data_IF_728736655344
#
_entry.id   IF_728736655344
#
_cell.length_a   1.000
_cell.length_b   1.000
_cell.length_c   1.000
_cell.angle_alpha   90.00
_cell.angle_beta   90.00
_cell.angle_gamma   90.00
#
_symmetry.space_group_name_H-M   'P 1'
#
loop_
_entity.id
_entity.type
_entity.pdbx_description
1 polymer ?
#
# COMPACT_ATOMS: atom_id res chain seq x y z
N UNK A 1 -8.40 -16.55 10.52
CA UNK A 1 -8.92 -16.91 12.20
C UNK A 1 -9.70 -16.39 12.73
N UNK A 2 -9.20 -15.15 12.31
CA UNK A 2 -9.93 -13.38 13.38
C UNK A 2 -11.32 -13.57 12.80
N UNK A 3 -11.30 -13.22 11.61
CA UNK A 3 -12.45 -13.11 10.55
C UNK A 3 -13.52 -14.39 11.15
N UNK A 4 -12.90 -15.49 10.81
CA UNK A 4 -13.87 -16.98 11.12
C UNK A 4 -14.36 -16.74 12.64
N UNK A 5 -13.77 -16.13 13.52
CA UNK A 5 -14.69 -16.22 14.87
C UNK A 5 -15.46 -14.90 14.80
N UNK A 6 -15.13 -13.87 14.08
CA UNK A 6 -16.37 -13.23 13.92
C UNK A 6 -17.58 -13.73 13.23
N UNK A 7 -16.83 -14.13 11.86
CA UNK A 7 -18.10 -14.83 11.70
C UNK A 7 -18.93 -15.96 12.52
N UNK A 8 -18.38 -16.54 12.92
CA UNK A 8 -19.51 -17.54 14.26
C UNK A 8 -19.74 -16.56 14.95
N UNK A 9 -19.52 -15.53 15.54
CA UNK A 9 -20.16 -14.40 16.04
C UNK A 9 -21.55 -14.20 15.93
N UNK A 10 -21.26 -13.59 14.49
CA UNK A 10 -22.42 -12.88 13.74
C UNK A 10 -23.29 -14.27 13.16
N UNK A 11 -22.97 -15.52 13.40
CA UNK A 11 -23.73 -16.75 12.94
C UNK A 11 -23.88 -17.14 11.39
N UNK A 12 -22.09 -16.56 10.87
CA UNK A 12 -21.97 -16.57 9.89
C UNK A 12 -22.90 -15.60 8.59
N UNK A 13 -23.53 -14.19 9.71
CA UNK A 13 -24.07 -13.44 8.62
C UNK A 13 -22.83 -12.11 8.19
N UNK A 14 -22.85 -12.08 6.81
CA UNK A 14 -22.07 -11.44 6.16
C UNK A 14 -22.38 -9.81 5.80
N UNK A 15 -23.69 -9.41 6.06
CA UNK A 15 -24.61 -8.02 5.57
C UNK A 15 -23.77 -6.95 6.47
N UNK A 16 -22.87 -6.91 7.67
CA UNK A 16 -22.31 -6.28 8.49
C UNK A 16 -21.39 -6.14 9.26
N UNK A 17 -20.29 -5.86 9.66
CA UNK A 17 -19.85 -5.47 10.55
C UNK A 17 -19.20 -4.73 11.39
N UNK A 18 -19.67 -4.13 12.51
CA UNK A 18 -19.24 -3.13 13.21
C UNK A 18 -18.45 -3.58 14.32
N UNK A 19 -17.05 -2.88 14.34
CA UNK A 19 -15.66 -3.55 15.36
C UNK A 19 -14.76 -2.40 15.43
N UNK A 20 -14.17 -2.78 17.08
CA UNK A 20 -13.63 -1.46 17.75
C UNK A 20 -12.19 -2.25 17.71
N UNK A 21 -10.89 -1.27 17.38
CA UNK A 21 -9.72 -1.79 17.53
C UNK A 21 -8.77 -1.14 17.90
N UNK A 22 -8.67 -1.90 19.13
CA UNK A 22 -8.02 -1.32 20.17
C UNK A 22 -6.59 -1.63 20.51
N UNK A 23 -5.91 -0.34 20.93
CA UNK A 23 -4.46 -0.50 21.64
C UNK A 23 -3.24 0.26 20.85
N UNK A 24 -2.38 -1.01 20.67
CA UNK A 24 -1.28 -0.50 19.34
C UNK A 24 -1.70 -0.90 18.18
N UNK A 25 -2.35 0.58 17.22
CA UNK A 25 -2.80 0.21 16.31
C UNK A 25 -1.41 0.51 14.98
N UNK A 26 -0.16 1.42 15.57
CA UNK A 26 0.88 1.47 14.72
C UNK A 26 1.27 0.35 14.27
N UNK A 27 2.10 -0.49 15.28
CA UNK A 27 3.05 -1.66 14.94
C UNK A 27 2.09 -2.88 14.95
N UNK A 28 0.53 -2.50 14.88
CA UNK A 28 -0.49 -4.15 15.47
C UNK A 28 -0.29 -4.56 13.98
N UNK A 29 0.21 -5.39 13.62
CA UNK A 29 0.28 -6.60 12.11
C UNK A 29 -0.85 -7.41 11.98
N UNK A 30 -1.68 -7.39 13.05
CA UNK A 30 -2.29 -8.23 13.29
C UNK A 30 -4.24 -7.12 12.95
N UNK A 31 -4.10 -5.74 13.25
CA UNK A 31 -4.70 -5.04 12.83
C UNK A 31 -4.70 -4.39 11.57
N UNK A 32 -3.46 -4.34 11.32
CA UNK A 32 -2.63 -4.01 9.26
C UNK A 32 -3.49 -5.31 8.75
N UNK A 33 -3.52 -6.39 8.84
CA UNK A 33 -4.43 -7.49 8.10
C UNK A 33 -5.70 -7.44 8.15
N UNK A 34 -6.25 -6.50 8.85
CA UNK A 34 -7.50 -6.59 9.34
C UNK A 34 -8.39 -5.50 7.91
N UNK A 35 -7.57 -4.47 7.87
CA UNK A 35 -7.66 -3.57 6.55
C UNK A 35 -8.28 -4.94 4.93
N UNK A 36 -7.62 -5.70 5.09
CA UNK A 36 -7.83 -6.75 3.92
C UNK A 36 -8.66 -7.63 4.49
N UNK A 37 -8.32 -8.09 5.54
CA UNK A 37 -9.53 -9.17 6.06
C UNK A 37 -11.32 -9.13 6.30
N UNK A 38 -11.36 -7.41 6.65
CA UNK A 38 -12.88 -7.53 7.18
C UNK A 38 -13.58 -7.33 5.65
N UNK A 39 -13.06 -7.41 4.28
CA UNK A 39 -13.50 -7.21 3.39
C UNK A 39 -14.50 -8.48 2.81
N UNK A 40 -14.37 -9.29 3.38
CA UNK A 40 -15.59 -10.23 3.84
C UNK A 40 -16.68 -10.12 3.80
N UNK A 41 -16.90 -8.82 4.40
CA UNK A 41 -18.46 -8.47 5.02
C UNK A 41 -18.88 -7.50 3.86
N UNK A 42 -19.71 -7.27 3.96
CA UNK A 42 -20.11 -6.05 2.51
C UNK A 42 -20.57 -4.48 2.90
N UNK A 43 -21.13 -4.97 4.59
CA UNK A 43 -20.29 -3.33 5.06
C UNK A 43 -19.80 -3.01 6.80
N UNK A 44 -18.84 -1.83 6.56
CA UNK A 44 -17.68 -2.29 7.37
C UNK A 44 -17.33 -1.04 8.42
N UNK A 45 -18.01 -1.10 9.69
CA UNK A 45 -17.82 0.22 9.97
C UNK A 45 -16.43 -0.31 11.12
N UNK A 46 -15.48 0.18 11.33
CA UNK A 46 -14.33 0.73 12.13
C UNK A 46 -14.36 1.50 13.26
N UNK A 47 -13.75 1.27 14.20
CA UNK A 47 -13.75 2.41 15.51
C UNK A 47 -12.03 1.88 15.83
N UNK A 48 -11.29 3.12 15.36
CA UNK A 48 -10.34 3.15 15.78
C UNK A 48 -9.80 3.64 17.35
N UNK A 49 -9.31 2.98 18.18
CA UNK A 49 -9.25 3.17 19.50
C UNK A 49 -7.66 3.30 19.96
N UNK A 50 -7.20 4.43 19.88
CA UNK A 50 -5.66 4.62 20.13
C UNK A 50 -5.46 6.33 20.41
N UNK A 51 -4.56 5.84 21.63
CA UNK A 51 -3.89 7.55 21.58
C UNK A 51 -2.85 7.72 20.56
N UNK A 52 -2.79 9.20 20.23
CA UNK A 52 -1.84 9.30 18.80
C UNK A 52 -0.32 8.88 18.78
N UNK A 53 0.65 8.48 19.45
CA UNK A 53 1.62 7.60 19.02
C UNK A 53 1.41 6.48 18.73
N UNK A 54 0.31 5.72 18.86
CA UNK A 54 -0.28 3.86 18.14
C UNK A 54 -1.28 4.33 17.71
N UNK A 55 -1.58 5.21 17.16
CA UNK A 55 -2.52 5.59 15.96
C UNK A 55 -2.37 4.79 14.64
N UNK A 56 -3.35 4.14 13.77
CA UNK A 56 -2.81 3.28 12.74
C UNK A 56 -2.34 4.62 11.88
N UNK A 57 -1.42 4.11 10.74
CA UNK A 57 -0.55 4.83 10.11
C UNK A 57 -1.61 5.40 8.99
N UNK A 58 -1.62 6.37 8.67
CA UNK A 58 -2.52 7.36 7.65
C UNK A 58 -2.85 6.61 6.54
N UNK A 59 -1.82 5.48 5.94
CA UNK A 59 -1.97 4.87 4.83
C UNK A 59 -2.96 3.94 4.66
N UNK A 60 -3.19 3.05 5.70
CA UNK A 60 -3.78 1.76 6.03
C UNK A 60 -5.94 2.69 6.10
N UNK A 61 -5.67 3.82 7.00
CA UNK A 61 -6.85 4.77 6.98
C UNK A 61 -7.20 5.09 5.64
N UNK A 62 -6.41 5.71 4.91
CA UNK A 62 -6.88 5.43 3.06
C UNK A 62 -7.01 4.74 2.32
N UNK A 63 -6.75 3.02 2.82
CA UNK A 63 -6.69 2.08 2.32
C UNK A 63 -8.58 1.70 2.45
N UNK A 64 -8.46 1.56 4.13
CA UNK A 64 -10.30 1.26 4.51
C UNK A 64 -10.99 2.42 3.93
N UNK A 65 -10.64 3.57 3.80
CA UNK A 65 -11.93 4.63 3.00
C UNK A 65 -11.88 4.17 1.46
N UNK A 66 -10.86 4.16 0.94
CA UNK A 66 -11.43 3.21 -0.56
C UNK A 66 -11.82 2.17 -0.73
N UNK A 67 -11.63 1.42 0.01
CA UNK A 67 -12.65 0.07 0.36
C UNK A 67 -13.64 0.33 0.78
N UNK A 68 -14.50 1.56 1.21
CA UNK A 68 -15.39 1.90 1.53
C UNK A 68 -16.32 1.14 3.06
N UNK A 69 -15.21 1.69 3.81
CA UNK A 69 -15.07 1.59 5.18
C UNK A 69 -15.61 2.89 6.17
N UNK A 70 -16.36 2.68 6.76
CA UNK A 70 -16.91 3.80 7.45
C UNK A 70 -15.75 3.66 8.79
N UNK A 71 -14.96 4.33 9.07
CA UNK A 71 -13.91 4.55 9.70
C UNK A 71 -14.12 5.98 10.91
N UNK A 72 -14.23 5.52 12.40
CA UNK A 72 -14.55 6.85 13.27
C UNK A 72 -12.82 6.34 14.24
N UNK A 73 -12.48 7.34 14.87
CA UNK A 73 -11.08 7.42 15.78
C UNK A 73 -11.02 7.93 16.72
N UNK A 74 -10.66 7.60 17.75
CA UNK A 74 -11.02 7.92 19.33
C UNK A 74 -9.85 7.48 19.96
N UNK A 75 -9.43 8.85 21.22
CA UNK A 75 -7.67 8.91 21.68
C UNK A 75 -8.02 7.69 22.63
N UNK A 76 -8.91 7.06 23.60
CA UNK A 76 -8.98 6.53 24.57
C UNK A 76 -10.37 5.44 24.44
N UNK A 77 -10.32 4.34 25.40
CA UNK A 77 -11.67 3.69 25.40
C UNK A 77 -12.79 5.07 26.35
N UNK A 78 -12.32 6.00 26.61
CA UNK A 78 -13.13 6.86 27.53
C UNK A 78 -13.86 7.55 26.64
N UNK A 79 -13.00 8.13 26.04
CA UNK A 79 -13.36 8.69 24.30
C UNK A 79 -13.93 7.91 23.88
N UNK A 80 -13.97 7.04 23.51
CA UNK A 80 -15.09 5.78 22.46
C UNK A 80 -16.46 5.54 23.47
N UNK A 81 -16.17 5.45 24.65
CA UNK A 81 -17.60 4.71 25.40
C UNK A 81 -18.26 6.23 26.09
N UNK A 82 -17.95 7.44 25.61
CA UNK A 82 -18.73 8.61 25.56
C UNK A 82 -19.80 8.80 24.39
N UNK A 83 -19.59 7.88 23.21
CA UNK A 83 -20.56 8.24 22.03
C UNK A 83 -21.67 7.46 22.15
N UNK A 84 -22.37 7.54 21.41
CA UNK A 84 -23.70 6.62 21.11
C UNK A 84 -24.16 5.71 20.69
N UNK A 85 -22.83 5.09 19.68
CA UNK A 85 -22.66 4.19 18.77
C UNK A 85 -21.53 2.99 19.31
N UNK A 86 -21.33 1.94 20.23
CA UNK A 86 -20.54 1.16 20.28
C UNK A 86 -20.33 -0.42 19.88
N UNK A 87 -19.57 -0.55 19.77
CA UNK A 87 -19.65 -2.17 18.78
C UNK A 87 -19.47 -2.89 20.01
N UNK A 88 -19.98 -3.87 19.23
CA UNK A 88 -20.15 -4.92 20.19
C UNK A 88 -18.70 -6.27 20.21
N UNK A 89 -18.04 -6.00 19.23
CA UNK A 89 -16.82 -7.05 18.66
C UNK A 89 -15.56 -5.71 18.86
N UNK A 90 -15.24 -5.51 20.05
CA UNK A 90 -13.71 -5.13 20.05
C UNK A 90 -12.70 -6.49 20.15
N UNK A 91 -11.81 -5.90 18.96
CA UNK A 91 -10.32 -6.63 19.58
C UNK A 91 -9.02 -5.93 19.58
N UNK A 92 -8.37 -6.21 20.80
CA UNK A 92 -7.55 -5.64 21.26
C UNK A 92 -6.41 -6.28 21.05
N UNK A 93 -5.05 -5.08 20.39
CA UNK A 93 -3.72 -5.36 20.38
C UNK A 93 -2.57 -5.22 21.86
N UNK A 94 -1.68 -6.46 21.74
CA UNK A 94 -0.49 -5.82 22.75
C UNK A 94 -0.25 -4.57 22.26
N UNK A 95 0.02 -3.98 23.41
CA UNK A 95 0.91 -2.74 23.24
C UNK A 95 2.10 -2.83 23.15
N UNK A 96 3.40 -2.47 22.16
CA UNK A 96 4.28 -2.94 22.36
C UNK A 96 5.57 -1.35 22.59
N UNK A 97 4.79 -1.45 23.70
CA UNK A 97 5.49 0.40 24.67
C UNK A 97 6.92 0.19 24.48
N UNK A 98 7.64 -1.52 24.63
CA UNK A 98 8.84 -1.60 25.19
C UNK A 98 9.76 -1.52 24.37
N UNK A 99 9.11 -1.12 22.79
CA UNK A 99 10.14 -0.84 21.64
C UNK A 99 10.38 0.56 21.29
N UNK A 100 9.67 1.51 21.97
CA UNK A 100 9.17 2.99 21.78
C UNK A 100 10.33 3.60 22.24
N UNK A 101 10.37 4.53 21.21
CA UNK A 101 11.84 5.05 21.96
C UNK A 101 12.10 6.41 23.12
N UNK A 102 12.92 6.38 23.74
CA UNK A 102 13.23 7.16 24.87
C UNK A 102 12.20 8.03 25.43
N UNK A 103 11.51 8.79 24.59
CA UNK A 103 10.93 9.75 25.23
C UNK A 103 9.25 9.21 25.22
N UNK A 104 9.07 8.13 24.46
CA UNK A 104 7.60 7.43 24.83
C UNK A 104 7.81 6.87 25.77
N UNK A 105 8.47 5.99 26.10
CA UNK A 105 9.18 4.87 27.73
C UNK A 105 8.20 6.08 28.81
N UNK A 106 8.76 7.25 28.45
CA UNK A 106 8.15 8.07 29.46
C UNK A 106 6.57 8.44 29.69
N UNK A 107 6.18 8.14 28.93
CA UNK A 107 4.63 8.25 28.77
C UNK A 107 3.99 6.91 29.24
N UNK A 108 4.52 5.78 29.00
CA UNK A 108 4.66 4.23 28.38
C UNK A 108 2.55 4.04 29.41
N UNK A 109 3.26 4.53 30.71
CA UNK A 109 1.58 4.14 31.38
C UNK A 109 0.66 4.69 31.18
N UNK A 110 0.81 5.81 30.77
CA UNK A 110 -0.41 7.04 30.55
C UNK A 110 -0.63 6.60 29.17
N UNK A 111 -0.31 6.39 28.41
CA UNK A 111 -0.62 6.07 26.90
C UNK A 111 -1.20 4.05 27.26
N UNK A 112 -1.07 3.30 28.47
CA UNK A 112 -1.22 2.19 28.60
C UNK A 112 -2.88 2.55 28.86
N UNK A 113 -2.90 3.28 30.11
CA UNK A 113 -4.30 3.23 30.75
C UNK A 113 -5.29 4.12 29.84
N UNK A 114 -5.38 4.73 28.79
CA UNK A 114 -6.14 5.01 27.41
C UNK A 114 -6.44 3.97 26.96
N UNK A 115 -5.75 2.86 26.74
CA UNK A 115 -6.35 1.66 26.35
C UNK A 115 -6.68 0.39 26.89
N UNK A 116 -6.77 0.43 28.31
CA UNK A 116 -6.46 -0.84 29.37
C UNK A 116 -8.51 -0.22 29.72
N UNK A 117 -9.26 -1.57 29.52
CA UNK A 117 -10.45 -1.53 30.27
C UNK A 117 -10.49 -1.60 31.36
N UNK A 118 -11.62 -0.79 32.00
CA UNK A 118 -11.88 -0.17 33.41
C UNK A 118 -13.32 -1.24 34.09
N UNK A 119 -13.21 -1.16 35.40
CA UNK A 119 -14.57 -2.36 35.52
C UNK A 119 -15.95 -1.06 35.59
N UNK A 120 -15.42 0.19 35.62
CA UNK A 120 -16.43 1.56 35.76
C UNK A 120 -17.45 1.33 33.88
N UNK A 121 -16.48 1.00 33.23
CA UNK A 121 -16.82 0.80 31.65
C UNK A 121 -18.27 -0.08 31.21
N UNK A 122 -18.25 -1.16 32.23
CA UNK A 122 -18.94 -2.49 32.10
C UNK A 122 -20.55 -1.82 31.75
N UNK A 123 -21.26 -1.18 32.34
CA UNK A 123 -22.31 -0.66 32.47
C UNK A 123 -22.65 0.45 31.06
N UNK A 124 -21.25 0.53 30.34
CA UNK A 124 -21.50 1.41 28.97
C UNK A 124 -21.77 0.10 27.58
N UNK A 125 -21.30 -0.85 27.55
CA UNK A 125 -21.11 -1.70 27.05
C UNK A 125 -22.39 -2.32 26.18
N UNK A 126 -22.66 -2.46 24.80
CA UNK A 126 -23.65 -2.82 24.19
C UNK A 126 -23.78 -4.72 24.99
N UNK A 127 -25.02 -5.19 24.97
CA UNK A 127 -25.40 -6.56 25.28
C UNK A 127 -25.05 -7.16 24.09
N UNK A 128 -24.54 -8.43 24.32
CA UNK A 128 -23.84 -9.16 23.55
C UNK A 128 -22.05 -8.71 23.39
N UNK A 129 -21.56 -8.07 23.78
CA UNK A 129 -20.40 -7.49 23.35
C UNK A 129 -19.38 -8.88 23.90
N UNK A 130 -18.46 -8.64 22.82
CA UNK A 130 -16.99 -10.06 23.06
C UNK A 130 -15.90 -9.46 22.35
N UNK A 131 -14.89 -9.36 23.14
CA UNK A 131 -13.42 -9.03 23.62
C UNK A 131 -12.54 -10.12 22.55
N UNK A 132 -12.12 -9.69 21.90
CA UNK A 132 -10.99 -10.51 20.98
C UNK A 132 -9.41 -9.77 21.36
N UNK A 133 -8.52 -10.89 21.33
CA UNK A 133 -7.20 -10.71 21.51
C UNK A 133 -6.31 -11.35 21.05
N UNK A 134 -5.50 -11.03 19.67
CA UNK A 134 -4.21 -12.39 19.30
C UNK A 134 -3.10 -13.24 20.06
N UNK A 135 -3.60 -12.65 21.30
CA UNK A 135 -2.58 -13.30 22.68
C UNK A 135 -1.06 -13.39 22.06
N UNK A 136 -0.08 -13.21 22.98
CA UNK A 136 -0.83 -13.39 24.57
C UNK A 136 -0.94 -12.07 24.99
N UNK A 137 -1.50 -11.98 26.13
CA UNK A 137 -1.88 -10.85 26.70
C UNK A 137 -0.13 -10.19 28.18
N UNK A 138 -0.05 -9.19 28.18
CA UNK A 138 1.17 -9.18 28.54
C UNK A 138 1.00 -9.20 30.30
N UNK A 139 1.58 -10.50 30.91
CA UNK A 139 1.33 -10.87 32.20
C UNK A 139 1.01 -9.91 33.64
N UNK A 140 1.55 -8.77 33.29
CA UNK A 140 1.84 -7.69 34.37
C UNK A 140 0.41 -6.67 34.51
N UNK A 141 0.78 -5.97 33.27
CA UNK A 141 -0.25 -4.71 33.00
C UNK A 141 -0.95 -5.09 31.19
N UNK A 142 -1.97 -6.12 31.64
CA UNK A 142 -2.76 -6.68 30.57
C UNK A 142 -3.86 -5.37 30.48
N UNK A 143 -4.19 -4.98 28.73
CA UNK A 143 -4.87 -3.99 28.80
C UNK A 143 -6.46 -4.61 29.22
N UNK A 144 -6.72 -5.89 28.95
CA UNK A 144 -7.60 -6.47 29.34
C UNK A 144 -7.45 -7.14 30.34
N UNK A 145 -7.88 -6.87 31.68
CA UNK A 145 -7.83 -7.40 33.09
C UNK A 145 -8.44 -8.33 33.36
N UNK A 146 -7.63 -8.91 34.27
CA UNK A 146 -7.98 -10.86 34.55
C UNK A 146 -9.25 -10.92 35.47
N UNK A 147 -9.73 -10.06 35.51
CA UNK A 147 -11.02 -10.23 36.38
C UNK A 147 -12.31 -10.67 34.58
N UNK A 148 -11.59 -10.18 33.63
CA UNK A 148 -13.24 -10.51 32.77
C UNK A 148 -12.83 -11.94 32.20
N UNK A 149 -11.60 -12.67 32.47
CA UNK A 149 -11.65 -14.03 31.93
C UNK A 149 -12.63 -15.08 32.56
N UNK A 150 -13.29 -14.90 33.61
CA UNK A 150 -14.97 -15.67 33.40
C UNK A 150 -15.74 -14.83 33.38
N UNK A 151 -15.97 -13.69 32.61
CA UNK A 151 -17.03 -13.26 31.90
C UNK A 151 -17.50 -13.57 30.59
N UNK A 152 -18.90 -13.62 30.39
CA UNK A 152 -19.20 -13.43 28.83
C UNK A 152 -18.62 -12.40 27.93
N UNK A 153 -17.72 -11.40 28.65
CA UNK A 153 -16.65 -10.62 27.23
C UNK A 153 -15.81 -11.56 26.73
N UNK A 154 -15.30 -12.48 27.14
CA UNK A 154 -13.98 -13.39 26.55
C UNK A 154 -14.44 -14.00 25.56
N UNK A 155 -13.69 -13.59 24.47
CA UNK A 155 -13.68 -14.35 23.14
C UNK A 155 -12.64 -14.85 22.57
N UNK A 156 -11.68 -14.64 23.52
CA UNK A 156 -10.20 -14.74 22.69
C UNK A 156 -9.67 -16.21 23.20
N UNK A 157 -10.53 -16.55 23.95
CA UNK A 157 -10.28 -18.12 24.22
C UNK A 157 -10.71 -19.10 22.84
N UNK A 158 -12.13 -18.46 22.54
CA UNK A 158 -12.36 -19.75 21.50
C UNK A 158 -11.87 -18.99 19.96
N UNK A 159 -11.44 -17.98 20.01
CA UNK A 159 -10.65 -17.42 19.10
C UNK A 159 -8.75 -18.05 18.42
N UNK A 160 -8.44 -18.41 20.05
CA UNK A 160 -7.53 -19.58 20.06
C UNK A 160 -7.65 -20.40 19.76
N UNK A 161 -8.47 -21.37 19.72
CA UNK A 161 -9.22 -22.58 19.56
C UNK A 161 -8.95 -22.48 17.95
N UNK A 162 -10.06 -21.98 17.28
CA UNK A 162 -10.57 -21.95 15.84
C UNK A 162 -8.94 -21.51 15.27
N UNK A 163 -8.18 -20.59 15.81
CA UNK A 163 -6.71 -20.94 15.50
C UNK A 163 -5.58 -22.59 14.91
N UNK A 164 -6.11 -23.17 15.96
CA UNK A 164 -5.73 -24.46 15.64
C UNK A 164 -6.76 -25.51 14.50
N UNK A 165 -8.19 -24.87 14.17
CA UNK A 165 -8.99 -25.82 13.57
C UNK A 165 -8.90 -24.87 12.02
N UNK A 166 -8.89 -23.74 11.84
CA UNK A 166 -8.46 -23.24 10.57
C UNK A 166 -7.10 -23.49 10.02
N UNK A 167 -5.85 -23.85 10.81
CA UNK A 167 -4.64 -23.89 10.71
C UNK A 167 -4.58 -25.66 10.27
N UNK A 168 -5.65 -26.29 10.73
CA UNK A 168 -5.28 -28.06 9.67
C UNK A 168 -6.19 -27.66 8.93
N UNK A 169 -7.21 -27.63 8.92
CA UNK A 169 -7.70 -27.21 7.24
C UNK A 169 -7.26 -26.53 6.13
N UNK A 170 -6.20 -25.28 6.64
CA UNK A 170 -5.28 -24.32 5.49
C UNK A 170 -4.09 -25.70 5.14
N UNK A 171 -3.80 -26.15 6.27
CA UNK A 171 -2.81 -27.38 5.93
C UNK A 171 -3.30 -28.59 5.27
N UNK A 172 -4.66 -29.02 5.29
CA UNK A 172 -5.74 -30.06 4.34
C UNK A 172 -5.05 -29.61 2.97
N UNK A 173 -5.75 -28.22 2.73
CA UNK A 173 -5.92 -27.56 1.48
C UNK A 173 -4.61 -27.45 0.25
N UNK A 174 -3.64 -27.27 1.12
CA UNK A 174 -2.06 -26.80 1.05
C UNK A 174 -1.32 -28.58 0.25
N UNK A 175 -1.52 -29.25 1.11
CA UNK A 175 -1.39 -30.64 0.57
C UNK A 175 -2.17 -31.38 -0.26
N UNK A 176 -3.54 -30.81 -0.73
CA UNK A 176 -4.35 -30.96 -1.91
C UNK A 176 -4.97 -32.38 -1.44
N UNK A 177 -4.93 -32.35 -0.07
CA UNK A 177 -6.10 -33.53 1.10
C UNK A 177 -7.44 -32.71 0.79
N UNK A 178 -7.20 -31.64 1.05
CA UNK A 178 -9.14 -30.80 1.10
C UNK A 178 -9.19 -30.10 -0.21
N UNK A 179 -10.36 -29.73 -0.40
CA UNK A 179 -10.89 -28.78 -1.83
C UNK A 179 -10.83 -29.20 -2.90
N UNK A 180 -11.14 -30.65 -3.45
CA UNK A 180 -11.60 -31.19 -4.16
C UNK A 180 -12.81 -30.61 -4.86
N UNK A 181 -13.45 -30.29 -4.20
CA UNK A 181 -15.01 -29.58 -4.70
C UNK A 181 -15.06 -28.07 -4.44
N UNK A 182 -13.67 -27.49 -4.36
CA UNK A 182 -14.02 -26.24 -4.70
C UNK A 182 -13.89 -25.44 -6.12
N UNK A 183 -15.32 -24.94 -5.59
CA UNK A 183 -15.84 -24.51 -7.44
C UNK A 183 -15.43 -22.78 -7.01
N UNK A 184 -14.19 -22.41 -8.03
CA UNK A 184 -14.20 -20.93 -8.35
C UNK A 184 -14.99 -20.52 -8.53
N UNK A 185 -15.29 -19.13 -8.01
CA UNK A 185 -16.35 -17.87 -8.66
C UNK A 185 -16.03 -17.75 -10.26
N UNK A 186 -17.47 -18.05 -10.81
CA UNK A 186 -16.98 -17.77 -12.16
C UNK A 186 -16.15 -16.77 -13.24
N UNK A 187 -16.16 -15.46 -12.50
CA UNK A 187 -15.37 -14.46 -12.53
C UNK A 187 -14.29 -14.12 -11.04
N UNK A 188 -13.40 -14.54 -10.77
CA UNK A 188 -12.73 -13.50 -10.18
C UNK A 188 -13.09 -11.80 -10.14
N UNK A 189 -12.98 -11.12 -9.11
CA UNK A 189 -12.88 -9.85 -9.32
C UNK A 189 -11.56 -9.62 -9.92
N UNK A 190 -11.75 -9.23 -11.57
CA UNK A 190 -10.82 -8.98 -12.31
C UNK A 190 -9.92 -7.47 -11.58
N UNK A 191 -9.01 -7.84 -10.96
CA UNK A 191 -8.23 -6.43 -10.42
C UNK A 191 -8.25 -5.79 -11.77
N UNK A 192 -9.19 -4.41 -11.19
CA UNK A 192 -9.33 -3.28 -12.04
C UNK A 192 -7.67 -2.97 -12.20
N UNK A 193 -7.05 -3.39 -13.26
CA UNK A 193 -5.69 -2.97 -13.78
C UNK A 193 -5.81 -2.28 -14.53
N UNK A 194 -6.51 -1.04 -14.20
CA UNK A 194 -6.34 0.11 -15.07
C UNK A 194 -4.81 0.15 -15.64
N UNK A 195 -5.05 -0.21 -17.29
CA UNK A 195 -3.97 0.11 -17.81
C UNK A 195 -3.27 1.44 -18.14
N UNK A 196 -1.61 0.97 -16.74
CA UNK A 196 -1.09 2.17 -16.83
C UNK A 196 -0.34 2.53 -17.76
N UNK A 197 -0.78 1.60 -18.93
CA UNK A 197 -0.29 2.44 -20.28
C UNK A 197 -1.52 2.63 -21.01
N UNK A 198 -1.43 4.07 -21.90
CA UNK A 198 -2.81 4.55 -22.41
C UNK A 198 -2.27 5.46 -23.85
N UNK A 199 -2.40 4.53 -24.57
CA UNK A 199 -2.48 5.39 -26.26
C UNK A 199 -3.32 6.04 -26.37
N UNK A 200 -2.32 7.38 -26.70
CA UNK A 200 -2.72 8.66 -27.01
C UNK A 200 -3.26 8.76 -28.59
N UNK A 201 -4.23 8.91 -29.18
CA UNK A 201 -4.56 9.36 -30.38
C UNK A 201 -3.64 9.90 -31.44
N UNK A 202 -3.18 9.83 -32.69
CA UNK A 202 -2.42 11.18 -33.11
C UNK A 202 -3.12 11.81 -33.64
N UNK A 203 -2.52 13.16 -33.90
CA UNK A 203 -3.61 13.65 -34.94
C UNK A 203 -2.71 14.13 -36.17
N UNK A 204 -3.19 13.31 -37.20
CA UNK A 204 -2.62 13.37 -38.53
C UNK A 204 -2.25 14.36 -39.48
N UNK A 205 -2.82 15.45 -38.76
CA UNK A 205 -3.01 17.02 -39.85
C UNK A 205 -2.05 18.02 -39.18
N UNK A 206 -1.28 16.98 -38.33
CA UNK A 206 -0.11 18.51 -37.61
C UNK A 206 0.86 18.82 -38.50
N UNK A 207 1.31 19.80 -38.97
CA UNK A 207 2.44 20.24 -39.78
C UNK A 207 3.45 19.54 -39.59
N UNK A 208 4.29 19.15 -40.16
CA UNK A 208 5.45 18.48 -39.93
C UNK A 208 6.38 20.22 -39.57
N UNK A 209 6.92 19.99 -37.97
CA UNK A 209 7.72 21.10 -37.40
C UNK A 209 8.88 21.01 -38.22
N UNK A 210 9.42 22.76 -39.07
CA UNK A 210 10.33 23.15 -39.48
C UNK A 210 11.61 23.20 -37.99
N UNK A 211 12.23 22.80 -38.06
CA UNK A 211 13.33 22.86 -36.81
C UNK A 211 14.54 23.89 -37.51
N UNK A 212 15.05 24.47 -36.77
CA UNK A 212 16.18 25.74 -37.00
C UNK A 212 17.45 24.41 -37.61
N UNK A 213 17.98 25.60 -38.60
CA UNK A 213 19.54 24.52 -38.90
C UNK A 213 19.88 24.09 -38.03
N UNK A 214 20.87 23.34 -38.38
CA UNK A 214 21.60 21.78 -37.88
C UNK A 214 21.11 20.70 -36.89
N UNK A 215 19.74 21.07 -36.64
CA UNK A 215 18.65 19.92 -35.99
C UNK A 215 17.60 19.42 -36.68
N UNK A 216 18.21 17.47 -36.71
CA UNK A 216 17.82 16.86 -37.63
C UNK A 216 16.81 16.34 -36.82
N UNK A 217 15.12 16.02 -37.33
CA UNK A 217 14.27 15.39 -36.89
C UNK A 217 14.94 13.78 -36.76
N UNK A 218 14.51 13.17 -35.98
CA UNK A 218 14.93 11.34 -35.33
C UNK A 218 13.88 11.10 -36.80
N UNK A 219 14.51 10.44 -37.78
CA UNK A 219 13.81 9.46 -39.22
C UNK A 219 13.41 8.71 -38.73
N UNK A 220 13.96 7.58 -37.41
CA UNK A 220 13.38 6.31 -37.19
C UNK A 220 14.35 6.09 -35.40
N UNK A 221 13.11 6.13 -34.31
CA UNK A 221 13.44 5.54 -33.05
C UNK A 221 12.43 6.13 -32.41
N UNK A 222 12.82 5.94 -30.77
CA UNK A 222 12.01 6.35 -29.75
C UNK A 222 12.45 8.13 -29.02
N UNK A 223 11.31 8.76 -28.83
CA UNK A 223 11.28 9.73 -27.96
C UNK A 223 10.66 9.52 -26.61
N UNK A 224 11.51 9.99 -25.27
CA UNK A 224 10.60 9.80 -24.21
C UNK A 224 10.35 11.52 -23.76
N UNK A 225 9.20 12.08 -23.90
CA UNK A 225 9.10 13.24 -23.65
C UNK A 225 8.13 13.47 -22.18
N UNK A 226 8.16 14.62 -21.54
CA UNK A 226 7.79 15.03 -20.21
C UNK A 226 8.14 14.40 -19.22
N UNK A 227 9.45 13.95 -18.87
CA UNK A 227 10.41 13.50 -17.94
C UNK A 227 10.03 14.67 -16.95
N UNK A 228 9.85 13.96 -15.54
CA UNK A 228 9.91 15.02 -14.23
C UNK A 228 9.24 16.14 -14.54
N UNK A 229 8.31 16.46 -15.68
CA UNK A 229 7.40 18.21 -15.37
C UNK A 229 7.45 18.81 -14.79
N UNK A 230 7.91 19.81 -14.37
CA UNK A 230 8.04 20.72 -12.68
C UNK A 230 8.93 20.73 -11.97
N UNK A 231 9.39 19.77 -12.47
CA UNK A 231 10.95 19.29 -11.09
C UNK A 231 12.13 20.84 -12.20
N UNK A 232 12.78 21.14 -10.96
CA UNK A 232 13.81 22.18 -10.99
C UNK A 232 14.90 21.46 -12.37
N UNK A 233 15.88 21.91 -12.57
CA UNK A 233 16.86 21.71 -13.91
C UNK A 233 17.46 20.33 -13.27
N UNK A 234 17.87 20.42 -12.16
CA UNK A 234 19.09 19.56 -11.39
C UNK A 234 18.49 17.98 -11.72
N UNK A 235 17.39 18.26 -10.78
CA UNK A 235 16.62 17.30 -10.77
C UNK A 235 16.19 16.55 -12.19
N UNK A 236 15.47 16.90 -12.74
CA UNK A 236 15.22 16.61 -14.21
C UNK A 236 16.50 15.84 -14.73
N UNK A 237 17.62 17.00 -14.90
CA UNK A 237 18.88 16.09 -15.48
C UNK A 237 19.60 14.84 -14.78
N UNK A 238 19.25 14.71 -13.25
CA UNK A 238 19.78 13.58 -12.83
C UNK A 238 18.63 12.49 -12.42
N UNK A 239 17.21 12.37 -13.04
CA UNK A 239 16.56 11.35 -12.91
C UNK A 239 16.33 11.14 -14.71
N UNK A 240 17.25 11.96 -15.59
CA UNK A 240 17.34 11.34 -17.08
C UNK A 240 18.44 10.19 -16.87
N UNK A 241 19.57 10.91 -16.51
CA UNK A 241 20.49 9.94 -16.65
C UNK A 241 20.45 8.98 -15.93
N UNK A 242 19.44 8.70 -14.78
CA UNK A 242 19.40 7.55 -14.08
C UNK A 242 18.53 6.69 -15.32
N UNK A 243 17.74 7.45 -15.80
CA UNK A 243 16.53 6.26 -16.78
C UNK A 243 17.75 5.99 -17.36
N UNK A 244 18.52 6.35 -18.72
CA UNK A 244 19.27 5.67 -19.13
C UNK A 244 19.97 5.13 -18.25
N UNK A 245 20.57 5.15 -17.22
CA UNK A 245 21.09 3.68 -17.14
C UNK A 245 20.27 2.50 -16.98
N UNK A 246 19.42 2.60 -16.26
CA UNK A 246 18.08 1.71 -15.69
C UNK A 246 17.40 1.13 -17.11
N UNK A 247 17.19 1.90 -17.97
CA UNK A 247 16.70 1.54 -18.94
C UNK A 247 17.77 1.18 -19.99
N UNK A 248 18.84 1.23 -20.05
CA UNK A 248 20.09 1.06 -21.06
C UNK A 248 20.35 1.44 -22.17
N UNK A 249 19.69 2.74 -22.10
CA UNK A 249 19.63 3.67 -23.25
C UNK A 249 20.71 4.39 -23.70
N UNK A 250 22.01 3.73 -23.94
CA UNK A 250 23.19 3.86 -24.45
C UNK A 250 23.26 4.02 -25.84
N UNK A 251 24.20 5.41 -26.22
CA UNK A 251 24.54 4.94 -27.74
C UNK A 251 24.53 6.39 -28.23
N UNK A 252 23.53 6.59 -29.41
CA UNK A 252 23.33 7.72 -30.27
C UNK A 252 22.11 8.15 -29.63
N UNK A 253 21.79 9.38 -29.72
CA UNK A 253 21.17 10.56 -29.03
C UNK A 253 20.84 11.65 -28.39
N UNK A 254 20.34 11.85 -27.88
CA UNK A 254 20.94 12.69 -26.58
C UNK A 254 19.62 13.50 -25.86
N UNK A 255 19.72 14.45 -24.48
CA UNK A 255 19.13 14.84 -23.72
C UNK A 255 18.75 16.15 -23.39
N UNK A 256 17.31 16.53 -23.16
CA UNK A 256 17.51 18.01 -23.83
C UNK A 256 16.65 18.31 -22.40
N UNK A 257 16.62 19.07 -21.40
CA UNK A 257 15.82 19.79 -20.85
C UNK A 257 15.41 21.13 -21.32
N UNK A 258 14.04 21.34 -21.68
CA UNK A 258 13.30 22.42 -22.05
C UNK A 258 12.34 22.81 -20.90
N UNK A 259 11.39 24.01 -21.51
CA UNK A 259 10.52 24.57 -21.17
C UNK A 259 9.19 24.45 -21.66
N UNK A 260 8.32 23.85 -21.37
CA UNK A 260 7.05 24.59 -21.60
C UNK A 260 6.43 24.98 -22.62
N UNK A 261 5.56 24.92 -22.95
CA UNK A 261 5.34 25.69 -24.73
C UNK A 261 4.05 26.70 -23.66
N UNK A 262 3.47 26.16 -22.85
CA UNK A 262 2.35 26.75 -21.91
C UNK A 262 2.52 27.64 -21.15
N UNK A 263 3.67 27.54 -20.07
CA UNK A 263 4.57 27.42 -19.36
C UNK A 263 5.97 27.61 -18.81
N UNK A 264 6.84 28.56 -19.82
CA UNK A 264 7.98 29.19 -19.30
C UNK A 264 8.73 28.69 -18.28
N UNK A 265 7.95 29.11 -16.97
CA UNK A 265 8.57 28.43 -15.66
C UNK A 265 8.97 26.98 -15.70
N UNK A 266 7.89 26.09 -16.27
CA UNK A 266 7.82 24.34 -16.44
C UNK A 266 8.91 24.16 -16.98
N UNK A 267 9.59 23.28 -16.51
CA UNK A 267 10.65 22.12 -17.33
C UNK A 267 10.46 20.80 -17.41
N UNK A 268 10.72 20.22 -18.05
CA UNK A 268 10.68 19.02 -18.65
C UNK A 268 11.99 18.33 -19.50
N UNK A 269 12.37 17.18 -19.17
CA UNK A 269 13.52 16.45 -19.28
C UNK A 269 13.13 15.50 -20.84
N UNK A 270 13.49 15.28 -21.81
CA UNK A 270 13.37 14.54 -23.23
C UNK A 270 14.92 13.81 -23.45
N UNK A 271 14.24 12.73 -23.69
CA UNK A 271 15.39 11.41 -24.10
C UNK A 271 14.97 10.99 -25.26
N UNK A 272 16.17 11.42 -26.58
CA UNK A 272 15.75 10.91 -27.71
C UNK A 272 16.95 9.79 -28.06
N UNK A 273 16.39 8.46 -28.76
CA UNK A 273 17.16 7.71 -29.38
C UNK A 273 17.04 6.88 -30.58
N UNK A 274 17.69 7.33 -31.59
CA UNK A 274 17.75 7.32 -32.96
C UNK A 274 17.66 5.81 -33.24
N UNK A 275 17.75 5.17 -34.23
CA UNK A 275 17.80 3.47 -34.16
C UNK A 275 17.06 2.74 -33.43
N UNK A 276 16.75 3.11 -32.18
CA UNK A 276 15.80 2.02 -31.48
C UNK A 276 14.58 2.30 -32.02
N UNK A 277 14.10 1.41 -32.52
CA UNK A 277 12.91 1.60 -33.38
C UNK A 277 11.50 1.28 -31.95
N UNK A 278 11.75 0.12 -31.67
CA UNK A 278 10.45 -0.16 -30.36
C UNK A 278 11.06 0.05 -28.95
N UNK A 279 10.40 -0.33 -28.37
CA UNK A 279 10.54 -0.89 -26.50
C UNK A 279 9.65 -2.26 -26.46
N UNK A 280 10.71 -3.03 -25.93
CA UNK A 280 9.33 -4.39 -25.46
C UNK A 280 8.21 -3.91 -24.62
N UNK A 281 6.89 -4.71 -24.35
CA UNK A 281 6.26 -4.75 -23.34
C UNK A 281 7.08 -4.59 -21.71
N UNK A 282 7.87 -5.69 -21.89
CA UNK A 282 8.86 -5.15 -20.57
C UNK A 282 9.20 -4.08 -20.13
N UNK A 283 10.28 -3.78 -20.98
CA UNK A 283 11.06 -2.15 -21.50
C UNK A 283 9.74 -1.00 -20.53
N UNK A 284 8.61 -1.00 -21.57
CA UNK A 284 7.65 -0.02 -21.45
C UNK A 284 6.98 -0.20 -19.93
N UNK A 285 6.78 -1.39 -19.54
CA UNK A 285 6.75 -1.61 -17.94
C UNK A 285 7.47 -0.90 -16.87
N UNK A 286 8.90 -1.46 -17.57
CA UNK A 286 10.03 -0.64 -16.79
C UNK A 286 10.21 1.03 -16.75
N UNK A 287 9.54 1.49 -17.87
CA UNK A 287 9.95 2.79 -18.15
C UNK A 287 8.66 3.32 -17.71
N UNK A 288 7.58 3.03 -17.48
CA UNK A 288 6.27 3.40 -16.50
C UNK A 288 6.77 3.50 -15.19
N UNK A 289 7.34 2.88 -14.70
CA UNK A 289 8.29 2.99 -12.89
C UNK A 289 8.80 3.91 -12.79
N UNK A 290 9.81 4.24 -13.87
CA UNK A 290 11.02 5.01 -13.67
C UNK A 290 10.68 6.55 -14.07
N UNK A 291 9.49 6.71 -15.04
CA UNK A 291 9.09 7.63 -15.76
C UNK A 291 7.42 7.59 -15.53
N UNK A 292 7.13 7.44 -14.77
CA UNK A 292 5.43 7.85 -14.47
C UNK A 292 5.08 9.60 -15.23
N UNK A 293 4.13 9.89 -15.53
CA UNK A 293 3.65 11.07 -16.32
C UNK A 293 4.77 11.19 -17.27
N UNK A 294 5.34 10.44 -17.92
CA UNK A 294 6.22 10.38 -19.36
C UNK A 294 5.19 10.60 -20.54
N UNK A 295 5.83 10.54 -21.86
CA UNK A 295 5.08 10.15 -22.78
C UNK A 295 6.35 9.58 -23.87
N UNK A 296 6.21 7.98 -24.22
CA UNK A 296 6.71 7.76 -25.40
C UNK A 296 6.48 7.49 -26.76
N UNK A 297 7.00 8.50 -27.38
CA UNK A 297 6.56 8.67 -28.42
C UNK A 297 7.55 7.47 -29.89
N UNK A 298 6.94 7.09 -30.47
CA UNK A 298 7.15 5.95 -31.68
C UNK A 298 7.74 6.72 -32.83
N UNK A 299 8.71 7.04 -33.76
CA UNK A 299 8.46 7.67 -34.46
C UNK A 299 9.53 6.75 -35.69
N UNK A 300 8.86 6.86 -36.75
CA UNK A 300 8.67 6.32 -38.21
C UNK A 300 8.91 7.06 -39.48
N UNK A 301 10.21 7.10 -40.00
CA UNK A 301 10.04 7.93 -41.40
C UNK A 301 9.64 9.53 -41.33
N UNK A 302 10.14 9.84 -39.87
CA UNK A 302 10.11 10.92 -39.16
C UNK A 302 9.00 11.77 -38.69
N UNK A 303 8.25 10.90 -38.78
CA UNK A 303 6.36 10.81 -38.35
C UNK A 303 6.20 9.97 -37.08
N UNK A 304 5.68 10.49 -36.17
CA UNK A 304 5.28 9.59 -34.78
C UNK A 304 4.13 8.78 -35.27
N UNK A 305 4.31 7.31 -35.58
CA UNK A 305 3.55 6.28 -35.21
C UNK A 305 3.20 5.66 -34.01
N UNK A 306 2.94 6.06 -32.87
CA UNK A 306 2.64 5.58 -31.84
C UNK A 306 3.05 6.69 -30.91
N UNK A 307 2.00 6.48 -29.72
CA UNK A 307 1.83 7.29 -28.93
C UNK A 307 1.59 7.04 -27.69
N UNK A 308 2.28 6.88 -26.34
CA UNK A 308 2.18 6.07 -24.85
C UNK A 308 2.19 7.06 -23.70
N UNK A 309 0.61 7.18 -23.37
CA UNK A 309 1.42 7.61 -22.13
C UNK A 309 1.64 7.16 -20.61
N UNK A 310 2.56 7.62 -19.76
CA UNK A 310 2.46 6.15 -18.70
C UNK A 310 2.51 7.03 -17.90
N UNK A 311 1.96 6.13 -16.77
CA UNK A 311 1.13 6.19 -15.41
C UNK A 311 1.87 5.09 -14.36
N UNK A 312 1.55 5.69 -13.43
CA UNK A 312 2.75 4.74 -12.10
C UNK A 312 1.86 3.22 -11.89
N UNK A 313 2.48 2.20 -12.60
CA UNK A 313 1.56 0.99 -12.29
C UNK A 313 1.21 0.72 -10.72
N UNK A 314 0.62 -0.08 -10.74
CA UNK A 314 -0.18 -0.78 -9.31
C UNK A 314 0.76 -1.39 -8.34
N UNK A 315 1.62 -1.98 -9.43
CA UNK A 315 3.38 -2.70 -8.48
C UNK A 315 4.39 -2.75 -8.93
N UNK A 316 5.50 -2.48 -8.36
CA UNK A 316 6.96 -2.57 -9.37
C UNK A 316 7.74 -3.62 -8.46
N UNK A 317 7.93 -4.90 -9.18
CA UNK A 317 8.86 -5.79 -8.68
C UNK A 317 9.37 -6.70 -9.98
N UNK A 318 10.00 -7.69 -9.57
CA UNK A 318 11.10 -8.03 -10.73
C UNK A 318 11.97 -7.61 -11.24
N UNK A 319 12.70 -6.16 -10.65
CA UNK A 319 13.39 -5.22 -11.54
C UNK A 319 14.80 -5.24 -10.51
N UNK A 320 16.13 -5.64 -10.84
CA UNK A 320 17.38 -5.94 -10.54
C UNK A 320 17.66 -4.23 -9.96
N UNK A 321 17.41 -3.31 -10.34
CA UNK A 321 17.65 -1.85 -10.22
C UNK A 321 17.03 -1.49 -9.51
N UNK A 322 15.53 -1.90 -8.61
CA UNK A 322 15.09 -1.43 -7.40
C UNK A 322 15.91 -2.02 -6.36
N UNK A 323 15.33 -0.95 -5.32
CA UNK A 323 15.98 -1.41 -3.59
C UNK A 323 14.85 -0.34 -2.96
N UNK A 324 14.36 -1.07 -1.39
CA UNK A 324 13.96 -0.32 -0.37
C UNK A 324 14.99 0.62 0.21
N UNK A 325 15.00 2.09 0.80
CA UNK A 325 15.55 2.60 1.13
C UNK A 325 15.45 2.32 2.73
N UNK A 326 14.90 1.58 3.32
CA UNK A 326 15.06 1.32 4.60
C UNK A 326 16.12 0.41 4.77
N UNK A 327 16.89 0.65 5.69
CA UNK A 327 18.16 -0.29 5.83
C UNK A 327 17.99 -1.73 6.75
N UNK A 328 16.15 -1.54 7.53
CA UNK A 328 16.01 -2.82 8.42
C UNK A 328 15.24 -3.55 7.42
N UNK A 329 15.01 -3.15 6.48
CA UNK A 329 14.14 -3.54 5.81
C UNK A 329 14.64 -5.52 5.25
N UNK A 330 13.55 -6.28 5.47
CA UNK A 330 14.34 -7.73 4.60
C UNK A 330 15.27 -7.77 3.54
N UNK A 331 14.43 -6.96 2.57
CA UNK A 331 14.74 -6.94 1.24
C UNK A 331 15.86 -6.32 0.54
N UNK A 332 16.50 -6.04 2.02
CA UNK A 332 17.63 -4.30 1.78
C UNK A 332 19.07 -5.38 1.57
N UNK A 333 19.65 -5.13 0.25
CA UNK A 333 20.36 -6.10 -0.27
C UNK A 333 22.14 -6.12 0.56
N UNK A 334 21.82 -5.22 2.15
CA UNK A 334 23.47 -5.84 3.16
C UNK A 334 22.51 -6.90 3.80
N UNK A 335 21.70 -7.59 3.86
CA UNK A 335 21.18 -8.80 4.73
C UNK A 335 21.43 -10.01 3.95
N UNK A 336 21.70 -9.89 2.62
CA UNK A 336 21.64 -10.76 1.74
C UNK A 336 20.38 -12.22 2.34
N UNK A 337 19.39 -11.85 2.34
CA UNK A 337 18.47 -12.62 2.92
C UNK A 337 17.74 -13.45 1.16
N UNK A 338 18.53 -12.62 -0.02
CA UNK A 338 17.56 -13.19 -1.56
C UNK A 338 16.33 -12.77 -1.88
N UNK A 339 15.67 -12.03 -1.04
CA UNK A 339 14.24 -11.51 -0.49
C UNK A 339 14.17 -10.67 -1.99
N UNK A 340 13.88 -9.90 -2.97
CA UNK A 340 13.35 -9.58 -3.72
C UNK A 340 12.63 -7.89 -3.59
N UNK A 341 13.32 -6.99 -4.30
CA UNK A 341 12.27 -5.47 -3.48
C UNK A 341 10.94 -5.80 -4.16
N UNK A 342 9.96 -5.44 -3.73
CA UNK A 342 8.50 -5.29 -3.98
C UNK A 342 8.02 -4.13 -3.44
N UNK A 343 7.47 -3.03 -4.15
CA UNK A 343 6.63 -1.86 -3.96
C UNK A 343 5.34 -1.89 -4.91
N UNK A 344 4.05 -1.52 -4.04
CA UNK A 344 2.97 -1.34 -3.98
C UNK A 344 2.46 0.23 -4.16
N UNK A 345 1.56 0.61 -5.34
CA UNK A 345 1.53 1.79 -5.31
C UNK A 345 0.22 2.40 -4.84
N UNK A 346 0.63 3.10 -3.64
CA UNK A 346 -0.82 3.75 -2.59
C UNK A 346 -1.46 4.66 -3.37
N UNK A 347 -0.65 6.09 -3.96
CA UNK A 347 -1.74 7.11 -4.63
C UNK A 347 -0.55 7.44 -5.27
N UNK A 348 -0.94 8.23 -6.83
CA UNK A 348 -0.03 8.80 -7.69
C UNK A 348 1.31 8.27 -7.63
N UNK A 349 2.27 8.81 -7.01
CA UNK A 349 3.90 8.33 -7.20
C UNK A 349 4.28 8.28 -6.04
N UNK A 350 3.37 7.81 -5.07
CA UNK A 350 3.84 7.47 -3.86
C UNK A 350 4.12 5.65 -3.88
N UNK A 351 4.72 4.97 -3.22
CA UNK A 351 4.82 3.53 -3.23
C UNK A 351 5.43 3.08 -1.80
N UNK A 352 4.76 2.21 -1.33
CA UNK A 352 4.67 1.09 -0.35
C UNK A 352 5.60 0.11 -0.60
N UNK A 353 6.65 0.38 0.26
CA UNK A 353 7.51 -1.37 0.29
C UNK A 353 6.52 -2.65 0.70
N UNK A 354 6.72 -3.95 0.22
CA UNK A 354 5.52 -4.62 0.79
C UNK A 354 6.07 -5.42 1.80
N UNK A 355 7.18 -5.27 2.26
CA UNK A 355 7.94 -5.80 3.16
C UNK A 355 7.71 -4.65 4.55
N UNK A 356 8.34 -3.62 4.46
CA UNK A 356 8.72 -2.98 6.11
C UNK A 356 7.95 -1.95 5.69
N UNK A 357 6.51 -1.58 5.00
CA UNK A 357 5.46 -0.55 4.62
C UNK A 357 6.27 0.60 5.09
N UNK A 358 7.41 1.07 4.65
CA UNK A 358 8.00 2.74 4.00
C UNK A 358 7.42 2.88 2.87
N UNK A 359 6.88 4.02 3.03
CA UNK A 359 6.44 5.01 1.77
C UNK A 359 8.33 5.74 1.12
N UNK A 360 7.80 5.56 -0.26
CA UNK A 360 9.05 6.10 -1.27
C UNK A 360 7.76 6.96 -2.24
N UNK A 361 8.83 7.72 -2.77
CA UNK A 361 8.58 8.60 -4.45
C UNK A 361 8.86 7.29 -5.32
N UNK A 362 8.32 7.18 -6.49
CA UNK A 362 8.88 6.51 -7.45
C UNK A 362 10.85 6.91 -7.96
N UNK A 363 10.83 8.18 -7.37
CA UNK A 363 12.62 8.13 -7.72
C UNK A 363 13.48 7.46 -6.70
N UNK A 364 12.78 6.98 -5.28
CA UNK A 364 13.94 6.86 -4.34
C UNK A 364 14.02 5.01 -4.34
N UNK A 365 13.28 4.73 -5.02
CA UNK A 365 13.65 3.01 -5.01
C UNK A 365 14.41 2.29 -5.82
N UNK A 366 15.47 3.58 -7.03
CA UNK A 366 16.29 2.94 -7.83
C UNK A 366 17.62 3.09 -7.47
N UNK A 367 18.27 1.81 -7.37
CA UNK A 367 20.18 1.42 -7.00
C UNK A 367 20.99 2.52 -7.98
#
# INVERSE_FOLDING_TARGET
LDEFTFLEKLEGNRDSIHIALIGDLFHGRTVHSKVQGLQIFDKVQVDLVAPKPLSLPGHYIREMEQLGYNVRIFESIEAYLNQNTIADIWYFTRPQLERMGDDILKSADSLRDKITFKREYMEKLPQGTTFYHPLPRHKEHPTIPSFLDTTALNGWEEQSANGKLIRIILLGLVAGKLGSDFKPLSNPPQQRTRSFIEEIPIDENRPVKRYTEGINPVSNGIVIDHICRGDNRRDIRDHTARIINVMELFGKGGEWITASREDKKMMKGIIFRPEREELSPSEINKLSAIAPGATLNIIKKSRVVKKLRLHMPPKVYNLDSISCSNPDCISHPAHCENVPPEFINTSGNTLRCAYCEKEHTFKEIWK
#
